data_IF_882643636636
#
_entry.id   IF_882643636636
#
_cell.length_a   1.000
_cell.length_b   1.000
_cell.length_c   1.000
_cell.angle_alpha   90.00
_cell.angle_beta   90.00
_cell.angle_gamma   90.00
#
_symmetry.space_group_name_H-M   'P 1'
#
loop_
_entity.id
_entity.type
_entity.pdbx_description
1 polymer ?
#
# COMPACT_ATOMS: atom_id res chain seq x y z
N UNK A 1 42.72 39.28 8.89
CA UNK A 1 42.14 38.23 9.56
C UNK A 1 40.56 37.59 8.69
N UNK A 2 40.29 37.18 7.84
CA UNK A 2 39.22 36.40 7.76
C UNK A 2 38.36 35.32 8.26
N UNK A 3 37.40 35.07 8.99
CA UNK A 3 36.89 34.28 9.70
C UNK A 3 35.98 33.85 8.55
N UNK A 4 36.37 32.35 7.67
CA UNK A 4 35.78 31.71 7.46
C UNK A 4 34.05 30.70 8.05
N UNK A 5 33.67 31.23 7.98
CA UNK A 5 32.28 30.15 8.78
C UNK A 5 31.45 29.46 8.13
N UNK A 6 32.40 28.37 8.41
CA UNK A 6 31.29 27.30 7.79
C UNK A 6 29.99 26.71 8.52
N UNK A 7 29.03 27.31 7.77
CA UNK A 7 27.49 26.79 8.08
C UNK A 7 27.10 25.46 7.85
N UNK A 8 27.19 24.52 8.69
CA UNK A 8 26.91 23.22 8.84
C UNK A 8 25.38 23.17 8.56
N UNK A 9 25.04 23.23 7.49
CA UNK A 9 23.56 22.94 7.39
C UNK A 9 23.45 21.35 7.70
N UNK A 10 23.19 21.35 8.95
CA UNK A 10 22.44 19.90 9.41
C UNK A 10 21.22 19.57 8.72
N UNK A 11 20.92 18.90 7.70
CA UNK A 11 19.54 18.11 7.15
C UNK A 11 19.14 17.48 8.82
N UNK A 12 18.52 17.86 9.26
CA UNK A 12 17.28 17.40 10.11
C UNK A 12 16.07 16.32 9.01
N UNK A 13 16.72 14.88 8.93
CA UNK A 13 15.62 13.82 8.36
C UNK A 13 14.64 14.07 9.56
N UNK A 14 13.73 14.69 9.93
CA UNK A 14 12.86 13.99 10.40
C UNK A 14 11.94 12.91 9.92
N UNK A 15 11.69 12.00 10.54
CA UNK A 15 10.69 11.61 9.85
C UNK A 15 9.43 12.16 9.73
N UNK A 16 9.30 12.78 8.77
CA UNK A 16 7.94 13.26 8.65
C UNK A 16 6.97 12.39 8.29
N UNK A 17 6.23 12.24 9.73
CA UNK A 17 4.74 11.69 9.52
C UNK A 17 4.15 11.61 8.27
N UNK A 18 4.71 11.34 7.16
CA UNK A 18 3.47 11.27 5.92
C UNK A 18 2.22 10.59 5.80
N UNK A 19 1.10 11.08 5.64
CA UNK A 19 -0.09 10.72 4.99
C UNK A 19 0.19 10.29 3.79
N UNK A 20 -0.33 8.79 3.93
CA UNK A 20 0.16 8.34 2.33
C UNK A 20 -1.35 7.72 1.63
N UNK A 21 -1.23 7.28 0.47
CA UNK A 21 -1.94 6.40 0.08
C UNK A 21 -1.18 4.93 0.29
N UNK A 22 -1.90 3.69 0.70
CA UNK A 22 -1.12 2.53 1.10
C UNK A 22 -1.49 1.31 0.20
N UNK A 23 -2.70 1.24 0.05
CA UNK A 23 -3.27 0.19 -0.67
C UNK A 23 -4.38 0.81 -2.15
N UNK A 24 -5.01 0.35 -3.09
CA UNK A 24 -6.07 0.57 -4.34
C UNK A 24 -6.32 -1.07 -4.46
N UNK A 25 -7.80 -0.81 -4.46
CA UNK A 25 -8.05 -1.67 -5.23
C UNK A 25 -9.07 -1.41 -6.26
N UNK A 26 -8.99 -1.81 -7.61
CA UNK A 26 -9.45 -0.94 -9.18
C UNK A 26 -10.64 -1.97 -8.98
N UNK A 27 -10.05 -3.41 -8.85
CA UNK A 27 -11.19 -4.28 -10.26
C UNK A 27 -11.31 -5.48 -9.17
N UNK A 28 -12.17 -4.90 -8.31
CA UNK A 28 -12.74 -6.13 -7.64
C UNK A 28 -13.74 -7.15 -7.56
N UNK A 29 -13.25 -8.84 -7.50
CA UNK A 29 -14.49 -9.22 -7.73
C UNK A 29 -16.05 -9.37 -7.78
N UNK A 30 -16.31 -9.10 -9.04
CA UNK A 30 -17.72 -8.68 -9.76
C UNK A 30 -18.17 -7.26 -9.91
N UNK A 31 -19.05 -6.69 -9.76
CA UNK A 31 -19.42 -5.07 -10.58
C UNK A 31 -18.16 -4.25 -9.59
N UNK A 32 -17.38 -3.42 -10.50
CA UNK A 32 -16.53 -2.45 -9.53
C UNK A 32 -17.36 -1.07 -9.01
N UNK A 33 -18.41 -0.84 -9.89
CA UNK A 33 -19.35 0.10 -8.74
C UNK A 33 -19.65 -0.02 -7.67
N UNK A 34 -18.98 0.60 -6.76
CA UNK A 34 -19.17 0.96 -5.17
C UNK A 34 -18.49 -0.45 -4.31
N UNK A 35 -17.22 -0.81 -5.23
CA UNK A 35 -16.98 -1.82 -4.36
C UNK A 35 -15.19 -1.41 -4.43
N UNK A 36 -15.18 -0.54 -5.48
CA UNK A 36 -13.77 0.15 -5.24
C UNK A 36 -13.26 1.24 -3.73
N UNK A 37 -11.81 0.53 -3.84
CA UNK A 37 -11.72 1.71 -2.68
C UNK A 37 -10.16 2.18 -2.65
N UNK A 38 -9.91 3.34 -1.84
CA UNK A 38 -8.43 3.42 -1.43
C UNK A 38 -8.64 3.40 -0.30
N UNK A 39 -7.14 2.80 0.49
CA UNK A 39 -6.57 2.86 1.50
C UNK A 39 -5.58 4.09 1.75
N UNK A 40 -5.93 5.11 2.70
CA UNK A 40 -4.78 6.09 3.27
C UNK A 40 -3.99 5.32 4.53
N UNK A 41 -2.46 5.22 5.31
CA UNK A 41 -2.58 5.88 6.53
C UNK A 41 -1.19 6.44 6.71
N UNK A 42 -1.54 7.54 7.65
CA UNK A 42 -0.86 8.84 8.80
C UNK A 42 -0.31 7.49 10.02
N UNK A 43 0.84 8.07 10.59
CA UNK A 43 1.31 7.83 11.98
C UNK A 43 0.43 8.74 12.80
N UNK A 44 0.34 10.00 12.50
CA UNK A 44 -0.06 10.95 13.36
C UNK A 44 -2.03 11.11 12.91
N UNK A 45 -2.38 11.32 13.61
CA UNK A 45 -4.21 12.04 13.48
C UNK A 45 -3.89 13.24 12.29
N UNK A 46 -4.51 13.04 11.34
CA UNK A 46 -4.87 13.95 10.32
C UNK A 46 -6.05 13.93 10.19
N UNK A 47 -6.75 15.65 9.81
CA UNK A 47 -8.01 15.86 9.02
C UNK A 47 -7.98 16.08 7.59
N UNK A 48 -8.48 15.10 6.92
CA UNK A 48 -8.86 15.19 5.69
C UNK A 48 -9.67 16.15 5.08
N UNK A 49 -10.76 17.04 6.08
CA UNK A 49 -11.16 18.05 5.85
C UNK A 49 -10.74 18.59 4.72
N UNK A 50 -11.47 19.40 3.51
CA UNK A 50 -10.88 20.31 2.64
C UNK A 50 -9.69 19.17 1.99
N UNK A 51 -9.30 18.06 1.73
CA UNK A 51 -8.55 17.52 1.42
C UNK A 51 -9.47 17.07 0.18
N UNK A 52 -8.44 16.90 -1.36
CA UNK A 52 -9.20 16.06 -2.26
C UNK A 52 -8.66 14.87 -3.15
N UNK A 53 -9.15 13.93 -3.54
CA UNK A 53 -8.56 12.82 -4.55
C UNK A 53 -8.68 13.41 -5.98
N UNK A 54 -7.58 13.29 -6.42
CA UNK A 54 -7.81 13.40 -8.25
C UNK A 54 -7.25 12.25 -8.46
N UNK A 55 -8.03 11.24 -9.69
CA UNK A 55 -7.21 10.34 -10.78
C UNK A 55 -7.05 11.22 -12.20
N UNK A 56 -6.23 10.65 -13.16
CA UNK A 56 -5.96 11.02 -14.05
C UNK A 56 -6.73 11.46 -15.27
N UNK A 57 -8.00 10.89 -14.71
CA UNK A 57 -9.12 11.46 -15.45
C UNK A 57 -9.59 12.67 -15.50
N UNK A 58 -9.12 13.34 -14.76
CA UNK A 58 -9.70 14.60 -13.73
C UNK A 58 -11.10 14.54 -13.01
N UNK A 59 -11.52 13.12 -12.52
CA UNK A 59 -12.73 13.18 -11.62
C UNK A 59 -11.73 13.41 -10.70
N UNK A 60 -12.58 14.10 -9.58
CA UNK A 60 -12.03 14.40 -8.15
C UNK A 60 -13.59 14.12 -7.23
N UNK A 61 -12.88 13.82 -6.13
CA UNK A 61 -13.50 13.39 -5.02
C UNK A 61 -13.15 14.46 -3.82
N UNK A 62 -13.79 15.24 -3.18
CA UNK A 62 -13.84 15.63 -1.69
C UNK A 62 -13.63 15.03 -0.58
N UNK A 63 -12.47 15.24 0.64
CA UNK A 63 -12.77 14.35 1.62
C UNK A 63 -13.14 15.35 2.24
N UNK A 64 -13.65 14.22 3.76
CA UNK A 64 -13.95 14.73 5.09
C UNK A 64 -14.57 14.03 5.83
N UNK A 65 -12.83 13.77 6.51
CA UNK A 65 -12.63 12.50 7.47
C UNK A 65 -11.43 13.15 8.65
N UNK A 66 -11.99 12.32 9.39
CA UNK A 66 -10.33 12.37 10.73
C UNK A 66 -10.10 10.81 10.67
N UNK A 67 -8.53 10.89 10.99
CA UNK A 67 -8.53 9.13 11.16
C UNK A 67 -6.70 9.32 11.92
N UNK A 68 -6.73 7.88 12.09
CA UNK A 68 -5.32 7.97 12.29
C UNK A 68 -4.67 6.46 12.17
N UNK A 69 -3.37 6.28 11.99
CA UNK A 69 -3.69 4.59 11.58
C UNK A 69 -4.05 4.53 10.11
N UNK A 70 -4.56 3.44 9.54
CA UNK A 70 -4.85 2.88 8.07
C UNK A 70 -6.59 3.32 8.46
N UNK A 71 -7.16 3.63 7.19
CA UNK A 71 -8.37 4.29 6.74
C UNK A 71 -8.61 3.77 5.62
N UNK A 72 -9.69 3.06 5.15
CA UNK A 72 -10.27 2.49 3.72
C UNK A 72 -11.29 3.53 3.35
N UNK A 73 -11.45 4.52 2.22
CA UNK A 73 -12.25 5.01 2.12
C UNK A 73 -12.93 4.29 0.65
N UNK A 74 -14.39 4.14 1.09
CA UNK A 74 -14.96 3.27 -0.31
C UNK A 74 -15.36 4.12 -1.24
N UNK A 75 -15.62 3.57 -2.65
CA UNK A 75 -15.56 4.44 -3.67
C UNK A 75 -17.31 3.94 -4.05
N UNK A 76 -17.96 4.98 -4.26
CA UNK A 76 -19.58 5.06 -4.37
C UNK A 76 -19.95 4.13 -5.56
N UNK A 77 -19.37 4.51 -6.92
CA UNK A 77 -19.72 4.25 -7.92
C UNK A 77 -18.08 3.73 -8.85
N UNK A 78 -17.97 3.40 -10.02
CA UNK A 78 -16.83 2.80 -10.42
C UNK A 78 -15.90 4.84 -10.56
N UNK A 79 -14.96 4.38 -10.24
CA UNK A 79 -14.72 6.01 -10.30
C UNK A 79 -12.92 5.82 -10.61
N UNK A 80 -12.05 4.41 -10.48
CA UNK A 80 -11.14 4.04 -10.63
C UNK A 80 -11.11 3.28 -12.06
N UNK A 81 -10.18 3.31 -12.95
CA UNK A 81 -9.97 2.72 -14.13
C UNK A 81 -8.84 1.77 -14.00
N UNK A 82 -9.51 0.17 -14.66
CA UNK A 82 -9.01 -0.96 -14.24
C UNK A 82 -7.17 -0.86 -15.37
N UNK A 83 -7.05 0.14 -16.29
CA UNK A 83 -5.83 0.48 -16.66
C UNK A 83 -5.27 1.99 -16.74
N UNK A 84 -3.83 1.69 -16.97
CA UNK A 84 -3.06 3.22 -16.96
C UNK A 84 -3.76 4.46 -15.18
N UNK A 85 -3.84 4.01 -14.29
CA UNK A 85 -4.65 4.44 -13.62
C UNK A 85 -3.68 5.05 -12.68
N UNK A 86 -4.02 6.22 -12.27
CA UNK A 86 -3.14 7.36 -11.18
C UNK A 86 -4.18 8.00 -10.11
N UNK A 87 -3.51 7.89 -8.83
CA UNK A 87 -4.29 8.80 -7.99
C UNK A 87 -3.54 9.63 -7.36
N UNK A 88 -3.59 10.97 -7.42
CA UNK A 88 -3.09 12.11 -6.64
C UNK A 88 -3.90 12.44 -5.47
N UNK A 89 -3.48 12.64 -4.32
CA UNK A 89 -3.97 13.43 -2.85
C UNK A 89 -3.22 14.61 -3.12
N UNK A 90 -4.04 15.27 -3.08
CA UNK A 90 -4.02 17.07 -2.76
C UNK A 90 -4.76 17.53 -1.40
N UNK A 91 -3.78 18.49 -0.27
CA UNK A 91 -4.60 19.16 0.74
C UNK A 91 -5.52 20.65 -0.31
N UNK A 92 -6.13 21.38 0.86
CA UNK A 92 -6.70 22.50 0.71
C UNK A 92 -6.19 23.65 0.15
N UNK A 93 -4.96 23.39 0.08
CA UNK A 93 -4.26 24.52 -0.75
C UNK A 93 -3.35 23.88 -2.12
N UNK A 94 -4.21 23.14 -2.68
CA UNK A 94 -3.87 22.68 -4.10
C UNK A 94 -2.58 21.69 -3.89
N UNK A 95 -1.67 21.65 -2.46
CA UNK A 95 0.09 20.88 -2.77
C UNK A 95 -0.37 19.52 -2.60
N UNK A 96 -0.01 19.09 -3.94
CA UNK A 96 0.52 17.42 -3.86
C UNK A 96 0.88 16.96 -2.33
N UNK A 97 0.22 15.87 -1.82
CA UNK A 97 0.80 15.69 -1.06
C UNK A 97 1.24 14.20 -1.09
N UNK A 98 0.40 13.73 -1.96
CA UNK A 98 1.06 11.84 -2.56
C UNK A 98 0.79 11.25 -3.42
N UNK A 99 0.89 10.71 -4.18
CA UNK A 99 0.72 10.20 -5.69
C UNK A 99 0.87 8.42 -5.57
N UNK A 100 0.46 7.73 -6.21
CA UNK A 100 0.60 6.59 -7.18
C UNK A 100 1.42 6.36 -8.00
N UNK A 101 2.20 5.14 -8.20
CA UNK A 101 2.81 5.19 -9.61
C UNK A 101 1.38 5.35 -10.57
N UNK A 102 1.50 5.14 -11.92
CA UNK A 102 0.65 4.26 -13.15
C UNK A 102 0.50 2.98 -12.60
N UNK A 103 -0.62 2.50 -12.59
CA UNK A 103 -0.81 1.35 -12.24
C UNK A 103 -2.02 0.44 -12.99
N UNK A 104 -2.29 -0.83 -13.10
CA UNK A 104 -3.22 -1.60 -14.00
C UNK A 104 -3.60 -2.88 -13.40
N UNK A 105 -4.98 -2.96 -13.34
CA UNK A 105 -5.74 -4.17 -12.53
C UNK A 105 -6.49 -4.46 -13.67
N UNK A 106 -6.18 -5.52 -14.15
CA UNK A 106 -6.97 -6.31 -15.53
C UNK A 106 -8.19 -7.04 -15.35
N UNK A 107 -7.41 -7.40 -13.73
CA UNK A 107 -8.34 -8.98 -13.00
C UNK A 107 -9.59 -8.26 -12.61
N UNK A 108 -10.52 -9.85 -12.35
CA UNK A 108 -11.35 -9.17 -11.32
C UNK A 108 -11.50 -10.16 -10.26
N UNK A 109 -10.42 -9.32 -9.40
CA UNK A 109 -10.00 -10.73 -8.19
C UNK A 109 -10.28 -9.30 -7.07
N UNK A 110 -9.03 -10.29 -6.15
CA UNK A 110 -9.05 -9.47 -5.21
C UNK A 110 -7.55 -9.08 -4.74
N UNK A 111 -6.57 -9.01 -5.62
CA UNK A 111 -5.32 -8.68 -5.81
C UNK A 111 -5.48 -6.74 -6.02
N UNK A 112 -4.93 -6.37 -4.97
CA UNK A 112 -4.72 -4.80 -4.38
C UNK A 112 -3.01 -4.26 -5.37
N UNK A 113 -3.35 -2.89 -5.28
CA UNK A 113 -1.77 -2.22 -5.17
C UNK A 113 -1.30 -1.96 -3.72
N UNK A 114 -0.24 -2.50 -3.46
CA UNK A 114 0.01 -1.67 -2.20
C UNK A 114 1.17 -1.58 -1.74
N UNK A 115 1.15 -0.43 -1.41
CA UNK A 115 2.76 0.33 -1.12
C UNK A 115 3.85 -0.01 0.30
N UNK A 116 4.56 -0.84 -0.42
CA UNK A 116 5.34 -2.09 0.44
C UNK A 116 6.71 -1.62 0.35
N UNK A 117 7.72 -1.25 1.40
CA UNK A 117 9.17 -1.23 1.76
C UNK A 117 9.76 -0.15 0.35
N UNK A 118 9.46 1.19 0.36
CA UNK A 118 9.53 2.07 -0.74
C UNK A 118 9.15 1.39 -2.06
N UNK A 119 7.98 0.54 -2.53
CA UNK A 119 7.57 0.55 -3.54
C UNK A 119 6.54 -0.39 -3.96
N UNK A 120 5.45 -0.02 -4.85
CA UNK A 120 4.46 -0.32 -5.13
C UNK A 120 3.97 -2.29 -5.44
N UNK A 121 3.77 -3.12 -4.75
CA UNK A 121 3.73 -4.14 -5.42
C UNK A 121 2.19 -4.46 -5.43
N UNK A 122 1.69 -5.62 -6.64
CA UNK A 122 0.57 -5.85 -6.73
C UNK A 122 0.03 -7.29 -5.90
N UNK A 123 -0.47 -7.18 -4.73
CA UNK A 123 -0.58 -8.23 -3.96
C UNK A 123 -1.92 -8.84 -3.68
N UNK A 124 -2.23 -9.82 -2.90
CA UNK A 124 -3.43 -10.03 -2.47
C UNK A 124 -3.93 -8.99 -1.45
N UNK A 125 -5.20 -8.73 -1.25
CA UNK A 125 -6.14 -7.68 -0.47
C UNK A 125 -5.25 -7.79 1.17
N UNK A 126 -5.03 -7.25 1.87
CA UNK A 126 -4.70 -6.75 3.33
C UNK A 126 -5.94 -6.26 4.26
N UNK A 127 -6.36 -5.26 3.96
CA UNK A 127 -7.21 -4.07 4.41
C UNK A 127 -6.73 -3.98 5.95
N UNK A 128 -6.22 -2.84 6.07
CA UNK A 128 -5.41 -2.08 7.53
C UNK A 128 -4.76 -3.07 7.99
N UNK A 129 -3.64 -3.58 6.95
CA UNK A 129 -2.35 -3.89 7.31
C UNK A 129 -1.48 -3.71 5.85
N UNK A 130 0.01 -3.76 5.81
CA UNK A 130 0.65 -3.89 5.14
C UNK A 130 1.48 -4.90 4.35
N UNK A 131 1.16 -5.24 3.21
CA UNK A 131 2.11 -6.28 2.42
C UNK A 131 2.19 -7.94 3.19
N UNK A 132 1.12 -7.98 3.74
CA UNK A 132 0.91 -9.46 4.37
C UNK A 132 1.20 -10.57 3.53
N UNK A 133 2.32 -10.86 2.52
CA UNK A 133 2.69 -11.95 1.82
C UNK A 133 2.17 -13.22 2.45
N UNK A 134 1.00 -13.81 1.72
CA UNK A 134 0.45 -15.39 2.09
C UNK A 134 1.84 -16.41 2.10
N UNK A 135 2.86 -16.41 3.06
CA UNK A 135 3.58 -17.52 3.55
C UNK A 135 2.39 -18.61 4.17
N UNK A 136 2.35 -20.12 2.77
CA UNK A 136 1.69 -20.89 2.84
C UNK A 136 0.50 -21.02 2.08
N UNK A 137 0.60 -21.17 0.59
CA UNK A 137 -0.18 -22.44 0.09
C UNK A 137 -0.80 -23.54 0.64
N UNK A 138 -2.16 -23.28 1.49
CA UNK A 138 -2.62 -24.50 2.13
C UNK A 138 -3.12 -25.49 1.00
N UNK A 139 -2.54 -26.83 0.50
CA UNK A 139 -3.08 -27.56 -0.02
C UNK A 139 -4.87 -28.05 -0.15
N UNK A 140 -5.62 -27.54 -1.42
CA UNK A 140 -6.69 -27.83 -1.40
C UNK A 140 -7.04 -29.53 -1.48
N UNK A 141 -7.60 -29.80 0.02
CA UNK A 141 -7.61 -30.85 0.38
C UNK A 141 -9.12 -31.27 -0.51
N UNK A 142 -8.81 -32.49 -1.38
CA UNK A 142 -9.65 -33.69 -1.70
C UNK A 142 -11.10 -33.20 -1.70
N UNK A 143 -11.50 -33.64 -3.08
CA UNK A 143 -12.67 -33.52 -3.66
C UNK A 143 -13.03 -34.89 -3.45
N UNK A 144 -14.13 -34.73 -2.57
CA UNK A 144 -14.86 -36.33 -2.31
C UNK A 144 -16.40 -36.28 -3.14
N UNK A 145 -16.11 -36.96 -3.87
CA UNK A 145 -17.22 -37.88 -5.10
C UNK A 145 -18.38 -38.05 -3.88
N UNK A 146 -19.49 -37.77 -4.18
CA UNK A 146 -20.81 -38.54 -3.45
C UNK A 146 -21.64 -39.46 -4.75
N UNK A 147 -21.34 -40.32 -5.25
CA UNK A 147 -22.54 -41.19 -6.18
C UNK A 147 -23.71 -41.12 -6.10
N UNK A 148 -24.35 -41.22 -7.32
CA UNK A 148 -26.11 -41.04 -7.39
C UNK A 148 -26.22 -42.66 -7.32
N UNK A 149 -27.52 -42.71 -5.97
CA UNK A 149 -28.18 -44.00 -6.37
C UNK A 149 -29.41 -43.66 -5.59
N UNK A 150 -30.60 -43.95 -6.80
CA UNK A 150 -31.54 -43.71 -7.15
C UNK A 150 -32.55 -44.93 -6.44
N UNK A 151 -33.77 -44.25 -5.85
CA UNK A 151 -34.90 -44.81 -5.78
C UNK A 151 -36.51 -44.17 -5.95
N UNK A 152 -36.75 -44.49 -7.42
CA UNK A 152 -37.84 -43.66 -7.18
C UNK A 152 -39.22 -44.34 -6.62
N UNK A 153 -40.05 -43.55 -6.41
CA UNK A 153 -41.75 -43.98 -5.98
C UNK A 153 -42.81 -42.87 -5.81
N UNK A 154 -43.30 -42.94 -6.57
CA UNK A 154 -44.72 -42.26 -6.67
C UNK A 154 -45.78 -41.48 -6.25
N UNK A 155 -46.22 -40.19 -6.28
CA UNK A 155 -47.54 -40.01 -5.71
C UNK A 155 -47.91 -39.21 -4.55
N UNK A 156 -48.47 -37.77 -4.18
CA UNK A 156 -49.53 -37.58 -3.76
C UNK A 156 -49.70 -36.18 -2.93
N UNK A 157 -50.42 -34.98 -3.64
CA UNK A 157 -50.88 -34.16 -2.82
C UNK A 157 -50.06 -33.46 -2.08
N UNK A 158 -49.87 -31.67 -2.99
CA UNK A 158 -49.95 -30.33 -2.39
C UNK A 158 -51.30 -29.77 -1.78
N UNK A 159 -51.55 -29.32 -0.73
CA UNK A 159 -50.65 -28.06 -0.52
C UNK A 159 -50.94 -27.76 1.34
N UNK A 160 -49.71 -27.20 2.16
CA UNK A 160 -50.21 -26.39 3.46
C UNK A 160 -49.02 -25.45 3.65
N UNK A 161 -48.78 -24.23 3.50
CA UNK A 161 -48.26 -23.63 4.44
C UNK A 161 -48.34 -23.00 5.95
N UNK A 162 -47.03 -23.28 6.33
CA UNK A 162 -46.41 -22.62 7.68
C UNK A 162 -45.21 -21.96 7.67
N UNK A 163 -44.70 -21.19 8.34
CA UNK A 163 -43.69 -20.40 8.59
C UNK A 163 -42.58 -21.04 10.13
N UNK A 164 -41.72 -21.33 10.50
CA UNK A 164 -40.96 -21.11 11.10
C UNK A 164 -39.22 -21.21 10.76
N UNK A 165 -38.08 -20.33 11.74
CA UNK A 165 -36.94 -20.76 12.23
C UNK A 165 -36.27 -21.25 11.50
N UNK A 166 -35.38 -20.32 11.27
CA UNK A 166 -34.01 -20.76 10.63
C UNK A 166 -32.88 -19.37 10.84
N UNK A 167 -33.18 -18.24 12.08
CA UNK A 167 -32.19 -16.95 12.21
C UNK A 167 -31.14 -17.66 13.60
N UNK A 168 -31.67 -18.75 14.55
CA UNK A 168 -30.52 -18.61 15.78
C UNK A 168 -29.60 -19.10 15.95
N UNK A 169 -29.26 -20.05 14.63
CA UNK A 169 -28.38 -21.23 14.62
C UNK A 169 -26.91 -20.28 13.77
N UNK A 170 -27.34 -19.43 13.45
CA UNK A 170 -25.83 -18.52 12.61
C UNK A 170 -25.75 -17.60 13.75
N UNK A 171 -26.24 -17.13 14.50
CA UNK A 171 -25.42 -15.97 15.72
C UNK A 171 -24.52 -16.36 16.56
N UNK A 172 -24.79 -17.58 16.90
CA UNK A 172 -23.83 -18.09 17.51
C UNK A 172 -22.43 -18.67 16.88
N UNK A 173 -21.81 -18.90 15.98
CA UNK A 173 -21.07 -19.10 15.51
C UNK A 173 -19.77 -17.98 15.01
N UNK A 174 -20.70 -16.91 15.02
CA UNK A 174 -19.31 -15.94 14.93
C UNK A 174 -19.19 -15.02 16.22
N UNK A 175 -19.35 -15.15 17.35
CA UNK A 175 -18.96 -14.95 18.34
C UNK A 175 -17.89 -16.22 19.35
N UNK A 176 -16.82 -16.92 18.74
CA UNK A 176 -16.27 -17.97 20.03
C UNK A 176 -14.75 -17.49 19.16
N UNK A 177 -14.59 -17.05 18.25
CA UNK A 177 -13.04 -16.40 17.95
C UNK A 177 -12.40 -15.54 18.13
N UNK A 178 -12.89 -15.15 19.48
CA UNK A 178 -11.85 -13.94 19.99
C UNK A 178 -10.18 -14.64 20.51
N UNK A 179 -9.15 -14.70 19.27
CA UNK A 179 -8.15 -15.34 19.69
C UNK A 179 -7.33 -14.04 20.43
N UNK A 180 -6.80 -14.43 21.42
CA UNK A 180 -6.29 -13.60 22.53
C UNK A 180 -4.68 -14.26 22.10
N UNK A 181 -3.73 -13.72 21.37
CA UNK A 181 -2.61 -13.97 21.34
C UNK A 181 -1.70 -13.48 22.32
N UNK A 182 -0.95 -14.71 22.99
CA UNK A 182 -0.02 -14.03 24.23
C UNK A 182 1.00 -13.62 23.74
N UNK A 183 1.42 -12.41 24.04
CA UNK A 183 2.96 -12.02 23.69
C UNK A 183 3.92 -12.36 24.11
N UNK A 184 4.60 -13.23 24.45
CA UNK A 184 5.83 -14.27 25.15
C UNK A 184 6.21 -15.13 24.77
N UNK A 185 6.43 -15.42 22.97
CA UNK A 185 7.11 -16.20 22.37
C UNK A 185 7.70 -15.69 20.99
N UNK A 186 8.40 -14.35 21.52
CA UNK A 186 9.22 -13.71 20.00
C UNK A 186 10.99 -14.45 20.46
N UNK A 187 11.73 -15.25 20.31
CA UNK A 187 12.97 -15.55 20.41
C UNK A 187 13.59 -15.22 18.63
N UNK A 188 14.24 -14.20 18.87
CA UNK A 188 14.77 -13.01 17.39
C UNK A 188 15.86 -14.79 17.11
N UNK A 189 15.51 -14.79 16.20
CA UNK A 189 16.70 -15.36 15.18
C UNK A 189 17.55 -14.45 13.99
N UNK A 190 18.73 -13.55 14.43
CA UNK A 190 18.97 -12.74 13.72
C UNK A 190 19.72 -13.81 12.23
N UNK A 191 19.61 -13.31 11.48
CA UNK A 191 19.99 -13.45 9.65
C UNK A 191 20.73 -11.89 9.59
N UNK A 192 21.87 -11.97 9.62
CA UNK A 192 22.51 -11.06 8.96
C UNK A 192 22.76 -11.31 7.34
N UNK A 193 22.24 -10.89 6.96
CA UNK A 193 23.05 -10.76 5.06
C UNK A 193 23.10 -9.15 4.94
N UNK A 194 24.54 -8.49 5.24
CA UNK A 194 24.56 -6.74 4.59
C UNK A 194 25.15 -7.41 3.53
N UNK A 195 24.75 -6.95 2.20
CA UNK A 195 24.99 -6.88 0.83
C UNK A 195 25.83 -5.90 0.91
N UNK A 196 26.68 -5.48 1.03
CA UNK A 196 27.52 -4.64 0.09
C UNK A 196 27.33 -3.45 -0.42
N UNK A 197 26.13 -1.90 0.06
CA UNK A 197 25.67 -0.71 -0.50
C UNK A 197 27.08 0.04 -0.31
N UNK A 198 27.50 -0.01 1.04
CA UNK A 198 28.80 0.20 1.55
C UNK A 198 29.96 0.55 0.54
N UNK A 199 30.11 -0.38 -0.30
CA UNK A 199 31.26 -0.18 -1.50
C UNK A 199 31.29 0.60 -2.55
N UNK A 200 30.27 0.73 -3.34
CA UNK A 200 29.87 1.73 -4.04
C UNK A 200 29.24 3.04 -3.37
N UNK A 201 28.91 3.68 -2.15
CA UNK A 201 29.26 5.17 -1.63
C UNK A 201 30.44 5.29 -1.77
N UNK A 202 31.80 4.51 -1.09
CA UNK A 202 33.33 4.77 -0.66
C UNK A 202 33.21 4.85 -2.51
N UNK A 203 33.27 4.15 -3.24
CA UNK A 203 33.66 4.40 -4.84
C UNK A 203 33.28 5.38 -5.40
N UNK A 204 31.79 6.30 -5.20
CA UNK A 204 31.72 7.08 -5.55
C UNK A 204 32.47 7.98 -5.18
N UNK A 205 32.44 8.37 -3.78
CA UNK A 205 33.30 9.63 -3.00
C UNK A 205 34.27 9.47 -3.68
N UNK A 206 35.01 8.42 -3.59
CA UNK A 206 36.99 8.58 -4.40
C UNK A 206 36.81 9.30 -5.82
N UNK A 207 36.03 8.61 -6.73
CA UNK A 207 35.49 9.62 -8.26
C UNK A 207 35.16 10.70 -8.46
N UNK A 208 34.38 11.37 -7.21
CA UNK A 208 34.02 12.65 -6.84
C UNK A 208 34.90 13.38 -6.95
N UNK A 209 35.95 13.33 -5.48
CA UNK A 209 37.36 14.16 -5.33
C UNK A 209 38.38 13.64 -6.09
N UNK A 210 38.68 12.92 -6.89
CA UNK A 210 39.39 12.97 -8.36
C UNK A 210 38.60 14.22 -9.37
N UNK A 211 37.72 14.38 -9.58
CA UNK A 211 37.18 15.03 -10.63
C UNK A 211 37.56 16.29 -9.86
N UNK A 212 37.24 16.60 -8.13
CA UNK A 212 37.13 17.65 -7.93
C UNK A 212 38.98 17.98 -8.19
N UNK A 213 40.05 17.14 -7.72
CA UNK A 213 41.27 17.64 -7.88
C UNK A 213 41.86 18.20 -9.19
N UNK A 214 41.22 17.24 -10.18
CA UNK A 214 41.69 17.72 -11.65
C UNK A 214 40.76 19.26 -11.92
N UNK A 215 40.18 19.70 -11.63
CA UNK A 215 39.58 21.08 -11.62
C UNK A 215 40.16 21.93 -11.06
N UNK A 216 40.79 21.74 -9.71
CA UNK A 216 41.40 21.98 -9.30
C UNK A 216 43.10 22.39 -10.00
N UNK A 217 43.73 21.55 -10.67
CA UNK A 217 44.86 21.40 -11.13
C UNK A 217 44.75 22.58 -12.81
N UNK A 218 43.24 21.91 -13.09
CA UNK A 218 43.37 23.28 -14.46
C UNK A 218 43.26 24.70 -13.95
N UNK A 219 42.46 24.92 -13.09
CA UNK A 219 42.46 26.13 -12.52
C UNK A 219 43.85 26.90 -12.34
N UNK A 220 44.62 26.13 -11.69
CA UNK A 220 45.81 26.41 -11.12
C UNK A 220 47.06 26.54 -12.33
N UNK A 221 46.96 25.77 -13.70
CA UNK A 221 47.45 26.16 -14.38
C UNK A 221 46.89 26.79 -15.82
N UNK A 222 45.86 27.42 -15.31
CA UNK A 222 45.17 28.66 -16.43
C UNK A 222 45.79 30.14 -15.95
N UNK A 223 45.32 30.32 -14.47
CA UNK A 223 46.35 31.12 -13.52
C UNK A 223 47.98 31.40 -14.04
N UNK A 224 48.31 30.22 -13.72
CA UNK A 224 49.82 30.32 -14.26
C UNK A 224 50.41 31.07 -15.53
N UNK A 225 49.27 31.30 -16.36
CA UNK A 225 49.67 31.88 -17.84
C UNK A 225 49.43 32.86 -17.69
N UNK A 226 48.66 33.73 -17.13
CA UNK A 226 48.01 35.03 -16.94
C UNK A 226 49.29 36.13 -16.52
N UNK A 227 50.41 35.67 -16.04
CA UNK A 227 51.74 36.18 -15.54
C UNK A 227 52.69 35.36 -16.24
N UNK A 228 53.00 35.93 -17.71
CA UNK A 228 53.99 35.70 -18.28
C UNK A 228 54.02 36.84 -19.88
#
# INVERSE_FOLDING_TARGET
>A
MKRVIFILTIFFFGNLSALIISEVEANPLGSDSGREWIEFYSEEEVDLSDYYILNNDDGRINLSMEFIGYFVYPLRSQWLDNSEEKIFLYDEDDNLIDSTKVFDDSSNDNFTWQYCEDSWKFLELTRKDKCAENDELVEEDEVVEIEEDALENEIGDEPKIYESETKEKVLKNTLRNKIILNSKDIKSKSSKENLDKMNYFVGGLLFLGMIFFLVIQRKQKYNKNEFR
#
